data_IF_528505051697
#
_entry.id   IF_528505051697
#
_cell.length_a   1.000
_cell.length_b   1.000
_cell.length_c   1.000
_cell.angle_alpha   90.00
_cell.angle_beta   90.00
_cell.angle_gamma   90.00
#
_symmetry.space_group_name_H-M   'P 1'
#
loop_
_entity.id
_entity.type
_entity.pdbx_description
1 polymer ?
#
# COMPACT_ATOMS: atom_id res chain seq x y z
N UNK A 1 1.60 -6.63 -11.46
CA UNK A 1 1.52 -7.20 -11.43
C UNK A 1 2.09 -8.30 -12.34
N UNK A 2 2.78 -9.52 -11.80
CA UNK A 2 3.46 -10.30 -12.57
C UNK A 2 3.18 -11.50 -12.24
N UNK A 3 2.23 -11.86 -12.59
CA UNK A 3 1.90 -13.65 -13.05
C UNK A 3 2.98 -14.27 -13.47
N UNK A 4 3.62 -14.63 -13.08
CA UNK A 4 4.98 -15.96 -13.08
C UNK A 4 4.21 -17.29 -13.68
N UNK A 5 4.03 -16.73 -15.18
CA UNK A 5 4.11 -17.81 -16.11
C UNK A 5 5.58 -19.14 -16.55
N UNK A 6 5.31 -20.26 -15.32
CA UNK A 6 6.42 -21.27 -14.96
C UNK A 6 6.64 -22.44 -16.87
N UNK A 7 5.59 -22.07 -17.40
CA UNK A 7 6.21 -22.71 -18.61
C UNK A 7 7.51 -22.69 -19.20
N UNK A 8 7.67 -23.68 -19.73
CA UNK A 8 9.04 -23.81 -20.22
C UNK A 8 8.64 -23.14 -22.04
N UNK A 9 9.14 -21.94 -21.87
CA UNK A 9 8.28 -21.28 -23.38
C UNK A 9 9.16 -21.64 -24.52
N UNK A 10 7.75 -22.09 -25.16
CA UNK A 10 8.11 -22.74 -26.68
C UNK A 10 8.44 -21.41 -27.49
N UNK A 11 9.52 -21.67 -27.60
CA UNK A 11 9.99 -20.22 -28.32
C UNK A 11 9.28 -20.41 -30.01
N UNK A 12 8.30 -18.95 -29.76
CA UNK A 12 7.99 -18.69 -31.52
C UNK A 12 6.55 -17.93 -31.32
N UNK A 13 5.78 -17.88 -29.90
CA UNK A 13 4.26 -17.46 -30.41
C UNK A 13 4.59 -15.62 -30.34
N UNK A 14 4.04 -15.16 -30.78
CA UNK A 14 3.63 -13.56 -30.91
C UNK A 14 3.66 -12.86 -29.71
N UNK A 15 3.62 -11.90 -29.13
CA UNK A 15 3.79 -11.09 -27.75
C UNK A 15 2.19 -10.96 -27.90
N UNK A 16 1.18 -10.49 -29.01
CA UNK A 16 -0.10 -10.53 -28.90
C UNK A 16 -0.70 -11.11 -28.19
N UNK A 17 -0.47 -12.78 -28.89
CA UNK A 17 -1.06 -13.86 -28.42
C UNK A 17 -1.13 -14.02 -26.74
N UNK A 18 0.22 -13.98 -26.20
CA UNK A 18 0.78 -13.78 -25.06
C UNK A 18 0.03 -13.51 -23.79
N UNK A 19 -0.26 -12.12 -24.60
CA UNK A 19 -1.33 -10.68 -23.74
C UNK A 19 -2.74 -11.17 -23.66
N UNK A 20 -2.92 -11.86 -24.39
CA UNK A 20 -4.63 -12.64 -24.72
C UNK A 20 -4.56 -13.14 -24.34
N UNK A 21 -3.64 -14.32 -23.84
CA UNK A 21 -3.67 -15.93 -23.05
C UNK A 21 -3.90 -15.30 -22.03
N UNK A 22 -2.92 -14.22 -21.35
CA UNK A 22 -2.68 -14.07 -20.03
C UNK A 22 -3.92 -13.24 -19.33
N UNK A 23 -4.44 -12.34 -20.28
CA UNK A 23 -5.87 -11.82 -19.98
C UNK A 23 -7.07 -12.71 -19.61
N UNK A 24 -6.96 -13.69 -20.51
CA UNK A 24 -7.89 -14.98 -20.18
C UNK A 24 -7.94 -15.72 -18.95
N UNK A 25 -6.49 -16.22 -18.83
CA UNK A 25 -6.07 -16.37 -17.35
C UNK A 25 -6.50 -15.84 -16.49
N UNK A 26 -6.02 -14.60 -16.47
CA UNK A 26 -6.53 -13.68 -15.68
C UNK A 26 -8.47 -13.60 -15.28
N UNK A 27 -8.85 -13.62 -16.40
CA UNK A 27 -10.35 -13.66 -15.97
C UNK A 27 -11.22 -14.73 -15.48
N UNK A 28 -10.35 -15.66 -15.97
CA UNK A 28 -10.90 -17.24 -15.32
C UNK A 28 -10.22 -17.24 -13.95
N UNK A 29 -8.98 -17.17 -13.72
CA UNK A 29 -9.16 -17.21 -12.44
C UNK A 29 -9.95 -16.00 -11.54
N UNK A 30 -9.95 -15.16 -11.96
CA UNK A 30 -11.18 -14.09 -11.15
C UNK A 30 -12.37 -15.24 -11.28
N UNK A 31 -13.05 -15.66 -11.83
CA UNK A 31 -14.40 -16.23 -11.82
C UNK A 31 -13.97 -17.89 -11.12
N UNK A 32 -13.23 -18.58 -10.95
CA UNK A 32 -12.94 -19.29 -10.19
C UNK A 32 -12.65 -19.07 -8.68
N UNK A 33 -11.80 -17.81 -8.41
CA UNK A 33 -11.93 -16.85 -7.28
C UNK A 33 -13.29 -17.03 -6.56
N UNK A 34 -13.83 -16.10 -7.61
CA UNK A 34 -15.38 -15.34 -6.45
C UNK A 34 -16.39 -16.76 -6.46
N UNK A 35 -16.47 -18.01 -7.02
CA UNK A 35 -16.89 -18.82 -6.97
C UNK A 35 -16.35 -20.03 -5.41
N UNK A 36 -15.13 -20.28 -5.35
CA UNK A 36 -14.32 -20.14 -4.60
C UNK A 36 -14.69 -19.58 -3.22
N UNK A 37 -14.74 -18.57 -2.68
CA UNK A 37 -14.91 -17.90 -2.04
C UNK A 37 -16.19 -18.24 -1.35
N UNK A 38 -17.44 -18.02 -2.20
CA UNK A 38 -18.79 -18.76 -2.24
C UNK A 38 -19.05 -19.72 -1.04
N UNK A 39 -17.90 -20.87 -1.42
CA UNK A 39 -17.93 -22.01 -0.78
C UNK A 39 -17.18 -22.47 0.31
N UNK A 40 -16.37 -21.28 0.60
CA UNK A 40 -15.65 -21.45 1.77
C UNK A 40 -15.67 -20.82 2.88
N UNK A 41 -15.21 -21.08 4.05
CA UNK A 41 -14.83 -20.45 5.44
C UNK A 41 -13.56 -19.52 5.65
N UNK A 42 -13.74 -18.17 5.79
CA UNK A 42 -13.06 -16.89 5.94
C UNK A 42 -11.54 -17.65 6.64
N UNK A 43 -11.90 -18.09 7.50
CA UNK A 43 -11.05 -18.76 8.34
C UNK A 43 -9.29 -19.40 7.84
N UNK A 44 -9.54 -20.01 6.57
CA UNK A 44 -8.65 -20.97 5.87
C UNK A 44 -7.84 -19.91 5.09
N UNK A 45 -7.79 -18.36 5.41
CA UNK A 45 -6.78 -17.34 4.70
C UNK A 45 -5.34 -17.40 4.83
N UNK A 46 -5.06 -18.14 5.93
CA UNK A 46 -3.38 -18.28 6.52
C UNK A 46 -2.52 -19.14 5.65
N UNK A 47 -3.53 -20.07 4.80
CA UNK A 47 -2.66 -20.75 4.25
C UNK A 47 -2.79 -20.78 2.57
N UNK A 48 -1.23 -20.03 1.94
CA UNK A 48 -1.55 -20.20 0.09
C UNK A 48 -2.21 -21.42 -0.45
N UNK A 49 -2.65 -20.55 -1.49
CA UNK A 49 -3.97 -21.53 -2.43
C UNK A 49 -3.52 -22.04 -3.18
N UNK A 50 -4.51 -23.14 -3.84
CA UNK A 50 -3.87 -23.60 -5.18
C UNK A 50 -5.73 -23.81 -5.63
N UNK A 51 -6.04 -22.87 -6.62
CA UNK A 51 -6.43 -22.52 -7.93
C UNK A 51 -7.23 -23.47 -8.82
N UNK A 52 -7.60 -24.21 -9.18
CA UNK A 52 -7.70 -25.44 -10.54
C UNK A 52 -8.64 -24.50 -11.44
N UNK A 53 -8.00 -24.68 -12.60
CA UNK A 53 -8.85 -23.96 -13.74
C UNK A 53 -8.83 -25.11 -14.90
N UNK A 54 -9.81 -25.32 -15.59
CA UNK A 54 -10.11 -26.32 -16.49
C UNK A 54 -9.55 -25.89 -17.59
N UNK A 55 -8.62 -26.58 -18.55
CA UNK A 55 -8.36 -26.46 -19.51
C UNK A 55 -8.92 -26.32 -20.76
N UNK A 56 -10.34 -26.37 -20.67
CA UNK A 56 -11.61 -26.21 -21.74
C UNK A 56 -11.29 -24.63 -21.90
N UNK A 57 -11.22 -24.06 -21.14
CA UNK A 57 -11.64 -22.55 -21.43
C UNK A 57 -10.19 -21.66 -21.80
N UNK A 58 -9.00 -22.52 -21.75
CA UNK A 58 -8.12 -21.94 -22.37
C UNK A 58 -7.38 -22.63 -23.28
N UNK A 59 -8.64 -23.29 -24.18
CA UNK A 59 -8.03 -23.43 -25.49
C UNK A 59 -7.78 -22.37 -26.60
N UNK A 60 -6.36 -22.25 -26.95
CA UNK A 60 -6.11 -21.65 -28.30
C UNK A 60 -7.00 -22.29 -29.93
N UNK A 61 -7.58 -21.16 -30.61
CA UNK A 61 -8.15 -21.85 -32.05
C UNK A 61 -6.89 -21.94 -32.99
N UNK A 62 -6.81 -23.04 -33.04
CA UNK A 62 -5.79 -23.43 -34.07
C UNK A 62 -5.93 -23.98 -35.62
N UNK A 63 -5.31 -22.73 -36.75
CA UNK A 63 -5.97 -22.72 -38.06
C UNK A 63 -5.15 -23.76 -38.78
N UNK A 64 -5.84 -24.35 -38.92
CA UNK A 64 -5.33 -25.49 -40.42
C UNK A 64 -5.36 -25.33 -41.43
N UNK A 65 -4.99 -25.48 -42.88
CA UNK A 65 -5.42 -25.60 -43.99
C UNK A 65 -6.09 -26.57 -44.00
N UNK A 66 -7.65 -26.79 -45.06
CA UNK A 66 -8.18 -27.50 -45.34
C UNK A 66 -7.85 -28.28 -46.11
N UNK A 67 -7.46 -30.17 -46.15
CA UNK A 67 -6.94 -30.68 -46.87
C UNK A 67 -7.82 -30.97 -48.01
N UNK A 68 -9.12 -30.94 -47.86
CA UNK A 68 -9.69 -31.12 -49.21
C UNK A 68 -9.75 -29.81 -50.43
N UNK A 69 -9.17 -28.71 -49.93
CA UNK A 69 -9.39 -27.42 -50.76
C UNK A 69 -8.10 -26.93 -51.13
N UNK A 70 -7.91 -26.29 -52.24
CA UNK A 70 -6.94 -25.38 -52.40
C UNK A 70 -5.40 -26.33 -53.77
N UNK A 71 -4.81 -25.31 -54.25
CA UNK A 71 -3.69 -26.04 -54.89
C UNK A 71 -2.57 -25.85 -53.82
N UNK A 72 -1.53 -27.08 -53.93
CA UNK A 72 -0.55 -27.09 -52.59
C UNK A 72 0.52 -28.25 -53.60
N UNK A 73 1.62 -26.90 -53.32
CA UNK A 73 2.42 -27.21 -53.72
C UNK A 73 3.30 -28.21 -52.94
N UNK A 74 3.66 -29.71 -53.09
CA UNK A 74 4.34 -30.42 -51.90
C UNK A 74 5.41 -30.75 -52.84
N UNK A 75 6.96 -30.92 -52.01
CA UNK A 75 8.04 -31.38 -52.48
C UNK A 75 7.85 -32.33 -51.86
N UNK A 76 8.08 -33.69 -52.52
CA UNK A 76 8.15 -35.01 -51.95
C UNK A 76 10.08 -35.49 -52.34
N UNK A 77 10.54 -36.40 -51.53
CA UNK A 77 11.89 -36.58 -51.85
C UNK A 77 12.33 -37.46 -52.79
N UNK A 78 12.57 -37.34 -53.81
CA UNK A 78 12.93 -38.02 -55.02
C UNK A 78 12.26 -38.97 -55.52
N UNK A 79 12.03 -39.07 -56.68
CA UNK A 79 11.32 -39.42 -58.05
C UNK A 79 12.03 -40.24 -58.58
N UNK A 80 12.28 -41.42 -59.02
CA UNK A 80 12.56 -42.46 -59.46
C UNK A 80 11.59 -43.27 -60.62
N UNK A 81 10.31 -43.05 -60.52
CA UNK A 81 9.80 -43.60 -61.00
C UNK A 81 8.14 -42.57 -62.08
N UNK A 82 7.76 -41.42 -61.82
CA UNK A 82 7.00 -40.10 -62.26
C UNK A 82 7.78 -39.65 -62.91
N UNK A 83 6.42 -38.85 -64.24
CA UNK A 83 7.34 -37.38 -64.78
C UNK A 83 6.76 -36.41 -64.77
N UNK A 84 6.99 -35.29 -65.58
CA UNK A 84 6.15 -34.37 -65.27
C UNK A 84 5.06 -34.15 -65.99
N UNK A 85 3.76 -34.21 -65.78
CA UNK A 85 2.24 -34.34 -65.81
C UNK A 85 1.38 -35.22 -65.73
N UNK A 86 2.25 -36.71 -64.94
CA UNK A 86 1.42 -37.35 -64.44
C UNK A 86 0.82 -37.02 -63.09
N UNK A 87 -0.36 -37.72 -62.99
CA UNK A 87 -1.56 -37.72 -62.30
C UNK A 87 -1.28 -38.91 -61.08
N UNK A 88 -1.05 -38.53 -60.07
CA UNK A 88 -0.87 -39.60 -58.81
C UNK A 88 -1.87 -39.53 -57.97
N UNK A 89 -2.82 -40.87 -57.82
CA UNK A 89 -3.62 -41.13 -57.14
C UNK A 89 -3.39 -40.48 -55.69
N UNK A 90 -4.65 -39.78 -55.45
CA UNK A 90 -4.38 -39.05 -53.67
C UNK A 90 -4.69 -40.13 -52.95
N UNK A 91 -3.27 -40.62 -52.00
CA UNK A 91 -3.35 -41.54 -51.13
C UNK A 91 -4.85 -41.51 -50.35
N UNK A 92 -5.34 -42.89 -50.63
CA UNK A 92 -6.99 -43.25 -49.84
C UNK A 92 -6.84 -42.74 -48.46
N UNK A 93 -7.54 -41.83 -48.16
CA UNK A 93 -7.15 -41.20 -46.22
C UNK A 93 -7.18 -42.01 -45.79
N UNK A 94 -5.34 -42.14 -45.39
CA UNK A 94 -4.48 -42.80 -44.43
C UNK A 94 -5.63 -41.84 -43.00
N UNK A 95 -6.02 -42.51 -42.41
CA UNK A 95 -6.07 -42.11 -41.06
C UNK A 95 -4.90 -42.42 -40.24
N UNK A 96 -4.23 -40.80 -40.80
CA UNK A 96 -2.82 -40.48 -39.42
C UNK A 96 -3.34 -41.57 -37.56
N UNK A 97 -2.83 -42.07 -37.51
CA UNK A 97 -3.01 -43.10 -36.30
C UNK A 97 -2.90 -42.16 -35.09
N UNK A 98 -4.04 -40.99 -35.20
CA UNK A 98 -4.09 -40.61 -34.05
C UNK A 98 -4.31 -41.73 -32.95
N UNK A 99 -3.57 -41.26 -32.33
CA UNK A 99 -3.74 -41.91 -30.88
C UNK A 99 -4.87 -42.38 -30.37
N UNK A 100 -5.49 -43.64 -29.92
CA UNK A 100 -7.33 -43.88 -29.70
C UNK A 100 -7.47 -42.89 -28.90
N UNK A 101 -8.18 -42.09 -28.78
CA UNK A 101 -8.90 -41.26 -27.40
C UNK A 101 -9.67 -42.23 -27.08
N UNK A 102 -9.48 -42.86 -26.04
CA UNK A 102 -10.30 -43.30 -25.08
C UNK A 102 -11.65 -42.74 -25.11
N UNK A 103 -12.50 -44.03 -25.22
CA UNK A 103 -14.23 -43.42 -25.19
C UNK A 103 -14.26 -43.04 -23.68
N UNK A 104 -13.47 -43.04 -22.86
CA UNK A 104 -13.26 -42.04 -21.48
C UNK A 104 -12.65 -41.08 -21.90
N UNK A 105 -13.09 -39.97 -22.57
CA UNK A 105 -12.28 -38.58 -22.41
C UNK A 105 -12.32 -38.28 -21.19
N UNK A 106 -11.62 -38.49 -20.15
CA UNK A 106 -10.91 -38.25 -18.42
C UNK A 106 -9.46 -37.23 -18.99
N UNK A 107 -9.00 -36.73 -20.12
CA UNK A 107 -8.13 -35.97 -20.36
C UNK A 107 -7.90 -34.64 -20.18
N UNK A 108 -8.49 -34.42 -19.18
CA UNK A 108 -8.32 -32.78 -18.45
C UNK A 108 -7.46 -33.05 -17.23
N UNK A 109 -6.12 -32.61 -17.22
CA UNK A 109 -4.84 -32.24 -16.41
C UNK A 109 -5.57 -30.59 -16.07
N UNK A 110 -6.66 -30.85 -15.27
CA UNK A 110 -6.89 -29.25 -14.35
C UNK A 110 -5.59 -28.83 -13.91
N UNK A 111 -5.60 -27.66 -14.50
CA UNK A 111 -4.29 -26.36 -14.04
C UNK A 111 -4.36 -26.09 -12.48
N UNK A 112 -3.64 -26.93 -11.83
CA UNK A 112 -3.81 -26.15 -10.53
C UNK A 112 -2.41 -25.07 -10.73
N UNK A 113 -3.17 -24.01 -10.33
CA UNK A 113 -2.39 -22.91 -9.80
C UNK A 113 -1.94 -22.50 -8.26
N UNK A 114 -0.86 -22.85 -8.01
CA UNK A 114 -0.69 -22.62 -6.33
C UNK A 114 -0.16 -21.24 -6.33
N UNK A 115 -1.11 -20.18 -5.82
CA UNK A 115 -0.78 -19.07 -5.67
C UNK A 115 0.08 -18.87 -4.01
N UNK A 116 0.50 -18.06 -3.74
CA UNK A 116 1.40 -17.40 -2.96
C UNK A 116 -0.15 -16.34 -2.01
N UNK A 117 0.10 -16.52 -0.77
CA UNK A 117 -0.79 -15.71 0.13
C UNK A 117 -0.88 -14.15 -0.65
N UNK A 118 0.48 -13.92 -0.80
CA UNK A 118 0.29 -12.27 -1.32
C UNK A 118 0.06 -12.01 -2.57
N UNK A 119 -0.26 -12.84 -3.53
CA UNK A 119 -0.40 -12.56 -4.96
C UNK A 119 -2.52 -13.36 -4.77
N UNK A 120 -2.15 -14.03 -3.75
CA UNK A 120 -4.12 -14.50 -3.34
C UNK A 120 -5.06 -12.75 -3.13
N UNK A 121 -4.18 -12.47 -2.17
CA UNK A 121 -4.34 -11.41 -1.44
C UNK A 121 -4.44 -9.80 -2.40
N UNK A 122 -3.57 -10.05 -3.34
CA UNK A 122 -3.81 -8.56 -4.37
C UNK A 122 -4.85 -9.04 -5.88
N UNK A 123 -5.30 -10.28 -5.67
CA UNK A 123 -6.60 -10.55 -6.87
C UNK A 123 -7.46 -10.62 -5.90
N UNK A 124 -7.61 -10.45 -4.51
CA UNK A 124 -8.86 -10.44 -3.84
C UNK A 124 -9.17 -8.87 -3.63
N UNK A 125 -8.30 -8.29 -3.82
CA UNK A 125 -8.40 -6.62 -3.23
C UNK A 125 -8.62 -5.77 -4.42
N UNK A 126 -8.01 -6.23 -5.79
CA UNK A 126 -7.63 -5.60 -7.02
C UNK A 126 -8.54 -4.10 -7.31
N UNK A 127 -10.10 -4.57 -7.23
CA UNK A 127 -11.25 -3.92 -7.43
C UNK A 127 -11.51 -2.84 -6.47
N UNK A 128 -10.48 -3.00 -5.22
CA UNK A 128 -10.97 -2.29 -4.15
C UNK A 128 -10.64 -1.02 -3.47
N UNK A 129 -10.57 0.09 -2.86
CA UNK A 129 -10.12 1.18 -3.13
C UNK A 129 -11.15 1.90 -1.88
N UNK A 130 -10.22 2.71 -1.09
CA UNK A 130 -10.98 3.36 0.27
C UNK A 130 -11.74 4.87 -0.74
N UNK A 131 -12.70 5.40 -0.39
CA UNK A 131 -13.38 5.99 -1.15
C UNK A 131 -13.18 7.29 -0.76
N UNK A 132 -13.01 8.45 -1.61
CA UNK A 132 -12.72 9.94 -1.47
C UNK A 132 -11.53 10.16 -0.76
N UNK A 133 -10.59 9.06 -0.93
CA UNK A 133 -9.06 9.39 -0.46
C UNK A 133 -8.07 10.54 -1.22
N UNK A 134 -9.14 11.01 -2.13
CA UNK A 134 -8.30 12.11 -2.86
C UNK A 134 -8.52 13.55 -3.45
N UNK A 135 -9.79 13.71 -2.38
CA UNK A 135 -10.76 14.75 -2.73
C UNK A 135 -9.90 16.08 -1.86
N UNK A 136 -8.58 15.84 -1.22
CA UNK A 136 -7.88 16.67 -0.22
C UNK A 136 -6.81 17.14 -1.29
N UNK A 137 -6.69 16.94 -2.82
CA UNK A 137 -5.64 16.56 -3.27
C UNK A 137 -5.43 17.94 -4.04
N UNK A 138 -6.49 19.04 -4.04
CA UNK A 138 -6.01 20.04 -4.59
C UNK A 138 -5.35 21.50 -3.17
N UNK A 139 -5.36 20.92 -2.58
CA UNK A 139 -4.89 22.04 -1.34
C UNK A 139 -3.69 21.54 -0.49
N UNK A 140 -3.09 20.60 -0.96
CA UNK A 140 -1.68 20.00 -0.62
C UNK A 140 -0.60 19.87 -1.34
N UNK A 141 0.16 20.58 -1.65
CA UNK A 141 1.43 20.68 -2.16
C UNK A 141 2.32 19.75 -1.21
N UNK A 142 2.67 18.90 -1.55
CA UNK A 142 3.46 18.41 -0.15
C UNK A 142 4.23 18.88 0.97
N UNK A 143 3.85 19.40 1.93
CA UNK A 143 4.31 20.54 2.81
C UNK A 143 5.79 20.22 3.34
N UNK A 144 6.72 20.84 2.68
CA UNK A 144 8.10 20.25 2.49
C UNK A 144 8.83 20.14 4.16
N UNK A 145 9.02 19.02 4.17
CA UNK A 145 9.29 19.50 5.69
C UNK A 145 10.72 19.02 5.52
N UNK A 146 11.29 20.22 6.50
CA UNK A 146 12.64 20.50 6.35
C UNK A 146 13.65 19.37 7.72
N UNK A 147 14.14 18.66 6.83
CA UNK A 147 15.08 17.83 7.17
C UNK A 147 16.94 18.22 7.15
N UNK A 148 17.37 17.81 8.22
CA UNK A 148 18.86 18.08 8.43
C UNK A 148 19.60 16.97 7.77
N UNK A 149 20.17 17.55 6.04
CA UNK A 149 20.95 16.33 5.70
C UNK A 149 22.20 16.27 6.17
N UNK A 150 23.08 16.82 6.93
CA UNK A 150 23.87 16.80 7.11
C UNK A 150 24.90 18.08 7.06
N UNK A 151 26.30 18.61 6.42
CA UNK A 151 27.11 19.32 5.69
C UNK A 151 27.12 19.65 4.41
N UNK A 152 27.80 20.83 3.92
CA UNK A 152 27.42 21.13 2.81
C UNK A 152 28.78 22.07 3.01
N UNK A 153 29.98 22.12 1.44
CA UNK A 153 31.16 22.74 1.56
C UNK A 153 30.70 24.07 1.20
N UNK A 154 29.60 24.52 0.37
CA UNK A 154 28.87 25.75 0.24
C UNK A 154 27.84 26.00 0.87
N UNK A 155 27.50 27.25 1.19
CA UNK A 155 26.01 27.81 1.90
C UNK A 155 26.08 29.20 2.30
N UNK A 156 24.80 29.41 2.65
CA UNK A 156 24.86 30.94 3.26
C UNK A 156 25.39 31.12 4.17
N UNK A 157 26.27 32.28 4.72
CA UNK A 157 26.92 32.36 6.17
C UNK A 157 25.90 32.00 6.92
N UNK A 158 24.47 32.66 7.57
CA UNK A 158 23.88 31.89 8.65
C UNK A 158 23.70 30.68 9.05
N UNK A 159 24.10 30.06 7.97
CA UNK A 159 24.37 28.10 7.76
C UNK A 159 25.80 27.09 8.22
N UNK A 160 26.57 28.63 8.32
CA UNK A 160 28.24 28.03 8.85
C UNK A 160 28.13 27.45 10.43
N UNK A 161 28.42 26.04 10.45
CA UNK A 161 28.30 25.68 11.23
C UNK A 161 29.99 25.67 11.93
N UNK A 162 30.25 26.35 12.48
CA UNK A 162 31.78 27.10 13.23
C UNK A 162 32.24 25.77 13.80
N UNK A 163 31.75 24.85 14.00
CA UNK A 163 32.42 23.42 15.13
C UNK A 163 32.49 22.71 14.19
N UNK A 164 32.54 22.29 13.08
CA UNK A 164 32.90 21.55 12.29
C UNK A 164 33.46 22.26 11.12
N UNK A 165 33.46 22.86 10.67
CA UNK A 165 34.72 24.30 10.10
C UNK A 165 35.98 24.41 11.09
N UNK A 166 36.19 24.48 12.45
CA UNK A 166 37.24 24.61 13.10
C UNK A 166 37.90 23.28 13.12
N UNK A 167 36.87 22.35 13.33
CA UNK A 167 37.64 21.27 13.65
C UNK A 167 38.29 20.28 12.09
N UNK A 168 37.87 20.95 11.07
CA UNK A 168 38.48 20.75 9.66
C UNK A 168 39.73 21.58 9.00
N UNK A 169 39.71 22.59 9.89
CA UNK A 169 41.04 23.80 9.90
C UNK A 169 42.04 23.35 10.89
N UNK A 170 41.59 22.42 11.78
CA UNK A 170 42.58 22.21 12.94
C UNK A 170 43.40 20.91 12.18
N UNK A 171 42.39 20.12 11.85
CA UNK A 171 42.88 18.91 11.35
C UNK A 171 43.63 19.26 9.86
N UNK A 172 43.89 19.86 9.31
CA UNK A 172 44.75 20.71 7.92
C UNK A 172 45.65 21.07 8.49
N UNK A 173 45.63 21.96 9.56
CA UNK A 173 46.55 22.66 10.39
C UNK A 173 47.54 21.20 10.79
N UNK A 174 47.16 20.42 11.37
CA UNK A 174 47.99 19.20 11.59
C UNK A 174 48.64 18.62 10.84
N UNK A 175 47.92 18.42 9.72
CA UNK A 175 48.22 17.86 8.48
C UNK A 175 49.02 18.53 8.06
N UNK A 176 49.84 19.71 7.72
CA UNK A 176 50.44 20.94 7.03
C UNK A 176 51.41 20.92 7.97
N UNK A 177 51.77 20.82 9.20
CA UNK A 177 52.59 21.11 10.22
C UNK A 177 52.62 22.20 10.06
N UNK A 178 51.07 22.79 10.56
CA UNK A 178 51.50 24.43 11.07
C UNK A 178 51.66 24.83 12.32
N UNK A 179 52.92 25.83 12.65
CA UNK A 179 53.66 25.71 14.00
C UNK A 179 52.56 25.95 15.27
N UNK A 180 52.54 25.66 16.18
CA UNK A 180 51.38 26.50 17.01
C UNK A 180 52.18 28.18 17.31
N UNK A 181 51.22 29.23 17.75
CA UNK A 181 51.72 30.14 18.51
C UNK A 181 52.97 30.33 19.44
N UNK A 182 52.56 29.70 20.44
CA UNK A 182 53.32 29.26 21.68
C UNK A 182 54.52 28.85 21.50
N UNK A 183 54.63 28.31 20.16
CA UNK A 183 55.99 27.81 20.04
C UNK A 183 56.94 28.90 19.06
N UNK A 184 56.64 29.67 18.48
CA UNK A 184 56.85 30.92 18.02
C UNK A 184 57.20 31.59 18.90
N UNK A 185 56.50 31.70 19.83
CA UNK A 185 56.51 32.51 20.86
C UNK A 185 57.61 32.55 22.21
N UNK A 186 57.93 30.73 22.42
CA UNK A 186 58.96 30.73 22.95
C UNK A 186 60.14 30.95 22.13
N UNK A 187 60.43 30.80 21.05
CA UNK A 187 61.65 30.79 20.12
C UNK A 187 61.83 32.15 20.18
N UNK A 188 60.56 33.29 20.41
CA UNK A 188 61.08 35.01 20.46
C UNK A 188 61.71 34.86 21.93
N UNK A 189 61.48 34.53 23.02
CA UNK A 189 61.38 34.79 24.10
C UNK A 189 63.22 34.04 24.41
N UNK A 190 63.32 33.61 23.95
CA UNK A 190 65.05 32.81 23.54
C UNK A 190 65.76 33.64 23.08
N UNK A 191 65.30 34.30 22.04
CA UNK A 191 65.98 35.19 20.58
C UNK A 191 66.22 36.29 21.71
N UNK A 192 64.86 36.85 22.47
CA UNK A 192 65.34 38.26 23.51
C UNK A 192 66.52 37.97 24.51
N UNK A 193 66.53 36.82 25.02
CA UNK A 193 67.53 36.05 26.11
C UNK A 193 69.05 36.08 25.19
N UNK A 194 68.99 35.49 24.60
CA UNK A 194 70.24 35.10 23.48
C UNK A 194 70.57 36.84 22.92
N UNK A 195 69.72 37.99 22.80
CA UNK A 195 70.17 38.94 22.30
C UNK A 195 70.37 39.88 23.89
N UNK A 196 70.31 39.89 24.94
CA UNK A 196 70.50 40.03 26.08
C UNK A 196 72.35 39.50 26.68
N UNK A 197 71.94 38.18 25.87
CA UNK A 197 73.37 37.52 26.71
C UNK A 197 74.57 37.69 25.75
N UNK A 198 74.56 38.35 24.50
CA UNK A 198 75.63 38.64 23.24
C UNK A 198 75.88 37.59 22.29
N UNK A 199 74.88 36.40 22.13
CA UNK A 199 75.56 35.22 21.88
C UNK A 199 75.04 35.35 20.26
N UNK A 200 76.14 35.68 19.66
CA UNK A 200 76.24 36.22 17.96
C UNK A 200 75.69 34.96 17.51
N UNK A 201 75.94 33.51 17.41
CA UNK A 201 76.22 32.46 16.84
C UNK A 201 74.34 31.73 17.21
N UNK A 202 73.70 31.87 18.54
CA UNK A 202 72.46 31.22 18.68
C UNK A 202 71.55 32.77 18.06
N UNK A 203 71.89 33.79 18.21
CA UNK A 203 70.67 34.72 17.50
C UNK A 203 70.71 34.34 16.56
N UNK A 204 72.08 34.49 15.29
CA UNK A 204 71.59 34.09 13.99
C UNK A 204 70.85 32.79 13.74
N UNK A 205 70.82 31.84 14.66
CA UNK A 205 70.02 30.42 14.40
C UNK A 205 68.73 30.30 14.79
N UNK A 206 68.36 31.06 16.02
CA UNK A 206 66.91 31.57 16.18
C UNK A 206 66.32 32.10 15.37
N UNK A 207 66.68 33.04 14.68
CA UNK A 207 66.44 34.17 13.43
C UNK A 207 66.16 33.21 12.56
N UNK A 208 67.04 32.58 11.90
CA UNK A 208 66.32 31.70 10.74
C UNK A 208 65.46 31.01 11.19
N UNK A 209 65.59 30.13 12.63
CA UNK A 209 64.31 28.97 12.93
C UNK A 209 62.89 30.15 12.70
N UNK A 210 63.05 31.18 13.13
CA UNK A 210 61.60 31.88 14.01
C UNK A 210 61.06 32.24 12.11
N UNK A 211 62.19 32.71 11.32
CA UNK A 211 61.92 33.16 9.69
C UNK A 211 61.05 31.64 9.33
N UNK A 212 61.51 30.76 9.60
CA UNK A 212 61.08 29.19 8.67
C UNK A 212 59.89 29.43 9.31
N UNK A 213 59.77 29.22 11.08
CA UNK A 213 58.32 29.03 11.43
C UNK A 213 57.36 30.37 10.86
N UNK A 214 57.46 31.24 10.75
CA UNK A 214 57.07 32.26 10.24
C UNK A 214 55.73 32.21 8.54
N UNK A 215 57.40 31.95 7.83
CA UNK A 215 57.28 31.15 6.53
C UNK A 215 56.12 30.25 6.89
N UNK A 216 56.44 29.36 7.28
CA UNK A 216 55.17 28.35 7.06
C UNK A 216 53.85 28.43 7.65
N UNK A 217 53.69 29.16 8.95
CA UNK A 217 52.80 29.78 9.44
C UNK A 217 51.73 30.45 8.29
N UNK A 218 52.64 31.27 7.60
CA UNK A 218 51.61 32.50 6.15
C UNK A 218 51.69 31.02 5.40
N UNK A 219 52.24 30.03 4.56
CA UNK A 219 52.19 29.17 4.08
C UNK A 219 50.31 28.27 3.79
N UNK A 220 50.20 28.31 5.52
CA UNK A 220 49.56 27.44 5.75
C UNK A 220 48.22 28.31 6.71
N UNK A 221 47.12 28.50 5.52
CA UNK A 221 46.42 29.75 6.36
C UNK A 221 45.68 28.87 7.74
N UNK A 222 45.36 29.80 8.49
CA UNK A 222 44.28 29.65 9.98
C UNK A 222 43.29 28.68 9.16
N UNK A 223 42.40 29.58 8.26
CA UNK A 223 41.02 29.27 7.90
C UNK A 223 40.96 29.41 6.73
N UNK A 224 40.64 28.29 5.51
CA UNK A 224 40.24 27.87 4.18
C UNK A 224 39.04 27.33 3.98
N UNK A 225 38.98 28.24 2.70
CA UNK A 225 37.42 28.00 2.20
C UNK A 225 36.90 26.38 1.91
N UNK A 226 37.75 25.53 1.78
CA UNK A 226 38.01 24.29 1.99
C UNK A 226 37.16 23.86 3.62
N UNK A 227 38.01 24.37 4.32
CA UNK A 227 37.47 24.18 5.50
C UNK A 227 35.87 24.10 6.01
N UNK A 228 35.69 25.39 5.37
CA UNK A 228 33.97 25.93 5.88
C UNK A 228 33.13 24.44 5.21
N UNK A 229 32.01 24.12 6.52
CA UNK A 229 30.51 23.28 6.58
C UNK A 229 29.19 24.30 6.81
N UNK A 230 28.64 24.17 6.06
CA UNK A 230 27.17 24.83 6.20
C UNK A 230 26.64 23.63 6.36
N UNK A 231 25.40 23.83 7.56
CA UNK A 231 24.57 23.08 7.87
C UNK A 231 23.55 23.12 6.50
N UNK A 232 22.94 21.89 6.33
CA UNK A 232 22.52 21.24 4.96
C UNK A 232 21.16 20.87 5.37
N UNK A 233 20.41 21.86 4.69
CA UNK A 233 18.99 21.11 5.11
C UNK A 233 17.89 21.08 3.58
N UNK A 234 17.74 19.56 3.40
CA UNK A 234 17.02 19.18 2.33
C UNK A 234 15.65 19.30 2.28
N UNK A 235 14.71 19.80 1.91
CA UNK A 235 13.30 19.10 1.24
C UNK A 235 13.01 17.88 1.01
N UNK A 236 12.03 17.26 1.72
CA UNK A 236 12.39 15.62 1.81
C UNK A 236 10.39 15.55 1.45
N UNK A 237 9.79 15.12 0.74
CA UNK A 237 8.29 15.16 0.69
C UNK A 237 8.13 13.93 1.45
N UNK A 238 7.51 14.78 2.52
CA UNK A 238 6.44 13.59 3.42
C UNK A 238 5.38 13.13 1.92
N UNK A 239 4.90 12.15 2.35
CA UNK A 239 3.72 11.56 1.18
C UNK A 239 2.50 11.59 2.33
N UNK A 240 1.57 12.84 1.55
CA UNK A 240 0.54 13.36 2.73
C UNK A 240 -0.48 12.92 2.61
N UNK A 241 -1.02 11.52 1.88
CA UNK A 241 -2.17 10.75 1.87
C UNK A 241 -1.42 9.64 3.37
N UNK A 242 -2.18 10.46 4.33
CA UNK A 242 -2.36 9.85 5.73
C UNK A 242 -3.85 9.11 6.44
N UNK A 243 -4.26 8.24 6.67
CA UNK A 243 -5.56 8.08 6.50
C UNK A 243 -6.13 7.24 7.79
N UNK A 244 -6.57 7.68 8.46
CA UNK A 244 -7.39 6.67 9.93
C UNK A 244 -8.70 6.02 9.26
N UNK A 245 -8.96 4.54 9.50
CA UNK A 245 -9.53 4.28 9.91
C UNK A 245 -10.31 3.62 11.03
N UNK A 246 -11.18 4.45 11.78
CA UNK A 246 -11.67 3.55 12.84
C UNK A 246 -12.83 2.58 12.68
N UNK A 247 -12.69 1.31 13.61
CA UNK A 247 -13.32 0.38 13.77
C UNK A 247 -14.34 0.28 15.09
N UNK A 248 -15.64 0.00 14.89
CA UNK A 248 -16.60 0.51 16.07
C UNK A 248 -17.49 -1.21 15.78
N UNK A 249 -16.94 -1.81 16.83
CA UNK A 249 -17.70 -3.11 17.47
C UNK A 249 -18.19 -2.63 18.47
N UNK A 250 -19.85 -2.84 18.64
CA UNK A 250 -20.69 -3.49 19.26
C UNK A 250 -20.49 -5.15 20.17
N UNK A 251 -20.04 -4.67 21.93
CA UNK A 251 -20.19 -6.18 22.27
C UNK A 251 -20.88 -5.98 23.44
N UNK A 252 -21.96 -5.45 23.26
CA UNK A 252 -23.38 -5.49 24.11
C UNK A 252 -23.90 -6.93 24.03
N UNK A 253 -24.48 -7.31 25.44
CA UNK A 253 -25.56 -8.43 25.64
C UNK A 253 -26.34 -8.59 24.52
N UNK A 254 -27.16 -8.18 23.42
CA UNK A 254 -27.56 -8.56 22.34
C UNK A 254 -27.23 -8.92 21.50
N UNK A 255 -25.78 -8.75 21.41
CA UNK A 255 -24.97 -9.32 20.11
C UNK A 255 -24.58 -11.02 20.57
N UNK A 256 -24.90 -11.79 19.97
CA UNK A 256 -24.73 -13.16 20.19
C UNK A 256 -23.61 -13.56 19.48
N UNK A 257 -23.05 -14.98 20.18
CA UNK A 257 -21.40 -15.33 19.71
C UNK A 257 -21.53 -15.00 18.29
N UNK A 258 -22.28 -15.67 17.71
CA UNK A 258 -22.33 -15.65 16.53
C UNK A 258 -22.23 -14.32 15.49
N UNK A 259 -23.27 -13.88 15.66
CA UNK A 259 -22.85 -12.49 14.91
C UNK A 259 -22.07 -11.30 15.34
N UNK A 260 -21.07 -11.31 16.52
CA UNK A 260 -19.78 -11.13 17.09
C UNK A 260 -18.95 -12.09 16.25
N UNK A 261 -18.79 -13.00 15.93
CA UNK A 261 -17.97 -14.10 14.67
C UNK A 261 -18.21 -13.00 13.26
N UNK A 262 -19.32 -12.99 12.88
CA UNK A 262 -19.53 -12.19 11.77
C UNK A 262 -18.61 -10.80 11.43
N UNK A 263 -19.09 -9.52 12.86
CA UNK A 263 -18.28 -8.72 12.58
C UNK A 263 -16.89 -8.70 13.09
N UNK A 264 -16.32 -9.67 13.37
CA UNK A 264 -15.03 -9.72 13.49
C UNK A 264 -14.20 -10.23 12.41
N UNK A 265 -14.96 -11.19 11.43
CA UNK A 265 -14.66 -11.45 9.83
C UNK A 265 -14.73 -10.16 9.16
N UNK A 266 -15.54 -9.64 9.36
CA UNK A 266 -15.92 -8.24 8.49
C UNK A 266 -14.48 -7.56 8.72
N UNK A 267 -14.42 -6.70 10.14
CA UNK A 267 -12.98 -6.20 10.11
C UNK A 267 -11.73 -6.76 10.23
N UNK A 268 -11.42 -8.14 10.35
CA UNK A 268 -10.68 -8.88 9.65
C UNK A 268 -10.29 -9.08 8.16
N UNK A 269 -11.39 -9.28 7.87
CA UNK A 269 -10.98 -8.50 5.64
C UNK A 269 -11.17 -7.10 5.78
N UNK A 270 -11.46 -6.34 6.58
CA UNK A 270 -11.04 -4.35 6.34
C UNK A 270 -9.23 -4.34 7.05
N UNK A 271 -8.83 -5.14 7.84
CA UNK A 271 -7.67 -5.09 8.20
C UNK A 271 -6.93 -5.81 7.73
N UNK A 272 -6.95 -6.71 6.78
CA UNK A 272 -6.40 -7.27 5.53
C UNK A 272 -6.16 -6.30 4.29
N UNK A 273 -7.49 -5.63 4.31
CA UNK A 273 -7.50 -5.32 2.78
C UNK A 273 -6.73 -3.60 3.35
N UNK A 274 -6.61 -3.10 4.24
CA UNK A 274 -5.85 -1.68 4.45
C UNK A 274 -4.64 -1.76 4.53
N UNK A 275 -3.98 -2.69 5.30
CA UNK A 275 -2.47 -3.83 5.57
C UNK A 275 -2.39 -3.27 4.62
N UNK A 276 -2.90 -3.93 3.31
CA UNK A 276 -1.96 -4.90 2.18
C UNK A 276 -2.51 -3.35 0.85
N UNK A 277 -3.18 -2.71 0.87
CA UNK A 277 -3.08 -1.74 -0.32
C UNK A 277 -2.86 -0.35 0.27
N UNK A 278 -2.56 -0.08 1.54
CA UNK A 278 -2.54 1.22 2.27
C UNK A 278 -1.13 1.23 2.81
N UNK A 279 0.05 1.75 2.90
CA UNK A 279 1.59 1.42 3.89
C UNK A 279 1.09 2.89 4.46
N UNK A 280 0.47 3.50 4.95
CA UNK A 280 0.23 5.20 5.34
C UNK A 280 -1.36 5.12 6.04
N UNK A 281 -2.14 4.08 6.54
CA UNK A 281 -3.26 4.11 7.39
C UNK A 281 -2.90 3.26 8.90
N UNK A 282 -3.41 4.27 9.37
CA UNK A 282 -3.57 3.72 10.76
C UNK A 282 -5.70 3.34 11.29
N UNK A 283 -5.15 2.14 11.82
CA UNK A 283 -6.06 1.49 12.27
C UNK A 283 -6.35 1.90 13.93
N UNK A 284 -7.74 2.53 14.43
CA UNK A 284 -8.23 2.59 15.51
C UNK A 284 -9.39 1.80 16.41
N UNK A 285 -9.21 1.05 16.59
CA UNK A 285 -9.97 -0.09 17.62
C UNK A 285 -11.02 0.50 18.73
N UNK A 286 -12.60 0.67 18.35
CA UNK A 286 -13.01 0.79 19.41
C UNK A 286 -13.89 -0.22 20.16
N UNK A 287 -14.21 -0.41 21.06
CA UNK A 287 -15.47 -1.49 21.65
C UNK A 287 -16.45 -0.42 22.04
N UNK A 288 -17.68 -0.55 22.36
CA UNK A 288 -18.35 -0.08 22.98
C UNK A 288 -19.48 -1.26 23.19
N UNK A 289 -20.22 -0.69 24.43
CA UNK A 289 -21.41 -1.17 25.34
C UNK A 289 -22.44 0.19 26.04
N UNK A 290 -22.15 0.10 27.43
CA UNK A 290 -22.39 1.30 28.18
C UNK A 290 -21.72 2.91 27.92
N UNK A 291 -20.08 2.09 27.64
CA UNK A 291 -19.36 3.24 27.54
C UNK A 291 -18.24 2.63 26.74
N UNK A 292 -17.38 3.41 25.79
CA UNK A 292 -16.86 3.07 24.92
C UNK A 292 -15.34 3.04 24.96
N UNK A 293 -14.16 2.69 24.74
CA UNK A 293 -12.87 2.01 24.36
C UNK A 293 -12.56 1.90 23.59
N UNK A 294 -10.96 2.76 23.37
CA UNK A 294 -9.98 2.66 22.28
C UNK A 294 -9.27 1.41 23.13
N UNK A 295 -9.62 0.42 22.20
CA UNK A 295 -8.69 -1.16 22.60
C UNK A 295 -7.32 -1.44 21.57
N UNK A 296 -6.82 -2.33 21.89
CA UNK A 296 -5.95 -2.75 20.67
C UNK A 296 -6.43 -3.99 20.07
N UNK A 297 -5.58 -4.40 19.14
CA UNK A 297 -6.05 -5.39 18.15
C UNK A 297 -6.55 -6.48 18.79
N UNK A 298 -5.83 -7.43 19.51
CA UNK A 298 -6.11 -8.50 20.65
C UNK A 298 -7.49 -8.37 21.22
N UNK A 299 -7.05 -7.18 22.43
CA UNK A 299 -8.64 -7.15 23.00
C UNK A 299 -9.63 -6.89 22.02
N UNK A 300 -9.45 -6.21 20.88
CA UNK A 300 -10.73 -6.23 20.03
C UNK A 300 -11.16 -7.22 19.59
N UNK A 301 -10.39 -7.93 18.72
CA UNK A 301 -10.98 -9.45 18.30
C UNK A 301 -11.24 -10.75 19.45
N UNK A 302 -10.64 -10.76 20.34
CA UNK A 302 -10.47 -11.70 21.37
C UNK A 302 -11.59 -11.53 23.10
N UNK A 303 -11.54 -9.71 23.46
CA UNK A 303 -12.28 -9.60 24.45
C UNK A 303 -14.33 -9.99 24.54
N UNK A 304 -13.90 -10.27 26.13
CA UNK A 304 -15.66 -10.73 26.18
C UNK A 304 -15.76 -9.32 27.09
N UNK A 305 -16.71 -8.79 26.94
CA UNK A 305 -17.26 -7.42 27.60
C UNK A 305 -18.82 -8.04 27.46
N UNK A 306 -19.63 -7.52 28.07
CA UNK A 306 -20.93 -8.05 27.80
C UNK A 306 -22.00 -6.49 28.76
N UNK A 307 -22.61 -5.87 28.03
CA UNK A 307 -23.08 -4.47 28.61
C UNK A 307 -24.61 -4.11 27.77
N UNK A 308 -25.34 -2.70 28.16
CA UNK A 308 -26.10 -2.72 27.57
C UNK A 308 -25.58 -2.00 25.81
N UNK A 309 -26.47 -1.63 25.02
CA UNK A 309 -25.98 -0.94 23.82
C UNK A 309 -26.65 0.75 23.78
N UNK A 310 -25.24 1.38 24.17
CA UNK A 310 -25.40 3.05 23.92
C UNK A 310 -24.33 3.31 22.53
N UNK A 311 -25.05 3.61 21.56
CA UNK A 311 -23.68 3.73 20.11
C UNK A 311 -23.09 5.27 20.45
N UNK A 312 -24.27 6.19 21.22
CA UNK A 312 -23.41 7.70 21.01
C UNK A 312 -22.12 8.01 22.06
N UNK A 313 -21.84 6.90 22.71
CA UNK A 313 -20.66 6.89 23.43
C UNK A 313 -19.27 6.25 22.97
N UNK A 314 -19.77 5.27 21.23
CA UNK A 314 -18.70 5.20 20.60
C UNK A 314 -17.91 6.41 19.53
N UNK A 315 -19.82 7.24 19.24
CA UNK A 315 -18.99 8.30 18.03
C UNK A 315 -18.25 9.26 18.97
N UNK A 316 -18.68 9.84 20.65
CA UNK A 316 -17.95 10.48 21.12
C UNK A 316 -16.54 10.20 21.74
N UNK A 317 -16.21 9.16 21.78
CA UNK A 317 -14.69 8.66 21.73
C UNK A 317 -14.20 8.60 20.51
N UNK A 318 -14.54 8.87 19.63
CA UNK A 318 -14.11 8.84 18.07
C UNK A 318 -13.81 10.10 17.89
N UNK A 319 -14.77 11.00 18.06
CA UNK A 319 -14.75 12.23 17.97
C UNK A 319 -13.48 12.45 19.24
N UNK A 320 -13.22 12.59 20.20
CA UNK A 320 -12.50 12.51 21.50
C UNK A 320 -10.90 12.72 20.92
N UNK A 321 -11.09 11.02 19.98
CA UNK A 321 -9.75 10.35 19.49
C UNK A 321 -9.33 11.53 18.54
N UNK A 322 -10.49 11.54 17.31
CA UNK A 322 -9.99 12.94 16.25
C UNK A 322 -9.03 14.09 16.81
N UNK A 323 -10.03 14.38 18.09
CA UNK A 323 -9.51 15.72 18.35
C UNK A 323 -8.34 15.89 18.89
N UNK A 324 -7.71 14.84 20.06
CA UNK A 324 -6.47 14.67 19.77
C UNK A 324 -5.72 14.15 19.31
N UNK A 325 -5.48 13.05 18.64
CA UNK A 325 -4.56 12.57 17.19
C UNK A 325 -4.58 13.10 15.83
N UNK A 326 -5.71 13.07 15.39
CA UNK A 326 -5.59 13.18 14.26
C UNK A 326 -6.61 14.44 13.43
N UNK A 327 -5.87 15.37 13.31
CA UNK A 327 -6.28 16.94 13.02
C UNK A 327 -6.80 16.93 11.53
N UNK A 328 -7.92 17.19 11.68
CA UNK A 328 -8.77 17.16 10.67
C UNK A 328 -8.40 17.90 9.17
N UNK A 329 -7.08 18.61 9.12
CA UNK A 329 -6.58 18.71 7.81
C UNK A 329 -5.61 18.12 7.15
N UNK A 330 -4.99 17.43 8.18
CA UNK A 330 -3.79 16.18 7.72
C UNK A 330 -4.10 15.11 7.38
N UNK A 331 -5.44 14.84 7.73
CA UNK A 331 -5.67 13.10 7.83
C UNK A 331 -7.07 13.14 7.07
N UNK A 332 -7.11 11.88 6.36
CA UNK A 332 -8.48 11.66 5.83
C UNK A 332 -8.94 10.17 7.11
N UNK A 333 -10.34 10.62 7.17
CA UNK A 333 -10.55 9.88 8.78
C UNK A 333 -12.08 9.34 7.73
N UNK A 334 -11.85 7.54 7.90
CA UNK A 334 -13.31 7.09 7.64
C UNK A 334 -13.13 6.02 9.07
N UNK A 335 -14.52 5.78 8.97
CA UNK A 335 -15.11 4.39 9.96
C UNK A 335 -15.72 3.60 9.43
N UNK A 336 -16.00 2.50 10.02
CA UNK A 336 -16.73 1.30 9.70
C UNK A 336 -17.44 0.73 11.30
N UNK A 337 -18.81 0.98 11.09
CA UNK A 337 -19.51 0.48 12.55
C UNK A 337 -20.21 -1.12 12.24
N UNK A 338 -20.15 -1.70 13.07
CA UNK A 338 -20.91 -2.90 12.90
C UNK A 338 -21.65 -3.41 14.20
N UNK A 339 -23.01 -3.49 14.58
CA UNK A 339 -23.88 -3.61 15.17
C UNK A 339 -25.53 -4.83 14.82
N UNK A 340 -26.07 -5.34 15.66
CA UNK A 340 -26.97 -5.78 15.73
C UNK A 340 -27.60 -5.06 15.10
N UNK A 341 -28.00 -3.38 15.47
CA UNK A 341 -29.43 -2.56 15.24
C UNK A 341 -29.78 -2.50 16.06
N UNK A 342 -29.55 -2.49 17.38
CA UNK A 342 -29.85 -2.32 18.66
C UNK A 342 -28.92 -1.10 19.34
N UNK A 343 -29.93 -0.18 20.12
CA UNK A 343 -29.71 1.09 20.58
C UNK A 343 -30.98 1.43 21.92
N UNK A 344 -30.95 1.82 22.53
CA UNK A 344 -31.89 2.83 23.55
C UNK A 344 -32.41 3.86 22.97
N UNK A 345 -33.57 3.59 22.88
CA UNK A 345 -34.33 5.01 22.32
C UNK A 345 -34.16 6.36 22.22
N UNK A 346 -33.65 6.20 24.03
CA UNK A 346 -33.23 7.67 24.75
C UNK A 346 -32.22 8.37 23.74
N UNK A 347 -31.43 7.35 23.67
CA UNK A 347 -29.68 7.77 22.91
C UNK A 347 -30.07 8.12 21.57
N UNK A 348 -31.04 7.67 20.74
CA UNK A 348 -30.90 7.82 19.45
C UNK A 348 -30.85 9.01 18.39
N UNK A 349 -31.40 9.83 19.22
CA UNK A 349 -31.65 11.49 18.87
C UNK A 349 -30.17 12.11 19.08
N UNK A 350 -29.54 11.23 20.21
CA UNK A 350 -28.05 11.77 20.04
C UNK A 350 -26.97 11.50 19.25
N UNK A 351 -27.24 9.97 18.96
CA UNK A 351 -26.66 9.79 17.96
C UNK A 351 -26.70 10.39 16.45
N UNK A 352 -27.93 10.28 16.13
CA UNK A 352 -28.08 11.15 15.19
C UNK A 352 -27.64 12.39 14.57
N UNK A 353 -27.82 13.06 16.00
CA UNK A 353 -27.16 14.56 16.00
C UNK A 353 -25.54 14.67 15.85
N UNK A 354 -24.81 13.86 16.82
CA UNK A 354 -23.77 13.46 16.56
C UNK A 354 -22.95 12.91 15.19
N UNK A 355 -23.55 11.86 14.70
CA UNK A 355 -23.30 11.57 13.49
C UNK A 355 -23.15 12.80 11.83
N UNK A 356 -24.45 13.50 12.14
CA UNK A 356 -24.89 14.03 10.90
C UNK A 356 -24.22 15.63 11.11
N UNK A 357 -24.03 16.16 12.46
CA UNK A 357 -23.53 17.29 12.81
C UNK A 357 -22.02 17.55 13.22
N UNK A 358 -21.55 16.18 13.47
CA UNK A 358 -20.06 16.32 13.96
C UNK A 358 -18.91 14.70 13.09
N UNK A 359 -19.80 14.02 12.98
CA UNK A 359 -18.95 13.25 12.20
C UNK A 359 -18.69 12.94 10.61
N UNK A 360 -20.00 13.21 9.93
CA UNK A 360 -19.66 13.32 8.37
C UNK A 360 -19.08 14.00 8.16
N UNK A 361 -19.57 15.68 8.78
CA UNK A 361 -18.79 16.36 7.97
C UNK A 361 -17.38 16.15 7.82
N UNK A 362 -16.62 15.54 8.90
CA UNK A 362 -14.90 15.35 9.17
C UNK A 362 -14.91 14.14 7.96
N UNK A 363 -15.86 12.74 8.29
CA UNK A 363 -15.24 11.39 7.59
C UNK A 363 -15.24 11.63 6.24
N UNK A 364 -14.28 11.02 5.36
CA UNK A 364 -14.42 10.79 4.15
C UNK A 364 -15.36 9.76 3.60
N UNK A 365 -15.61 8.85 4.17
CA UNK A 365 -16.39 7.91 4.00
C UNK A 365 -16.69 7.24 5.27
N UNK A 366 -18.12 6.92 5.94
CA UNK A 366 -18.51 6.07 7.35
C UNK A 366 -19.61 5.18 6.85
N UNK A 367 -19.14 3.59 6.75
CA UNK A 367 -19.99 2.45 6.40
C UNK A 367 -20.45 1.52 8.10
N UNK A 368 -21.92 2.00 7.53
CA UNK A 368 -22.52 0.86 9.04
C UNK A 368 -23.04 -0.52 8.63
N UNK A 369 -22.48 -1.47 9.10
CA UNK A 369 -22.94 -2.25 9.00
C UNK A 369 -23.69 -3.51 10.10
N UNK A 370 -25.58 -3.41 9.65
CA UNK A 370 -26.02 -4.36 10.27
C UNK A 370 -25.96 -6.05 10.08
N UNK A 371 -25.64 -6.27 11.10
CA UNK A 371 -25.17 -8.31 11.26
C UNK A 371 -26.54 -8.77 12.16
N UNK A 372 -27.63 -9.10 11.18
CA UNK A 372 -28.56 -10.03 11.52
C UNK A 372 -28.84 -11.19 11.46
N UNK A 373 -29.53 -12.03 12.09
CA UNK A 373 -29.55 -13.44 11.99
C UNK A 373 -31.32 -13.41 11.24
N UNK A 374 -30.75 -14.22 10.45
CA UNK A 374 -32.14 -14.60 9.05
C UNK A 374 -33.06 -15.51 10.18
N UNK A 375 -33.53 -16.17 10.82
CA UNK A 375 -34.16 -16.60 12.08
C UNK A 375 -35.17 -15.68 12.63
N UNK A 376 -34.44 -14.69 13.35
CA UNK A 376 -35.48 -13.59 13.55
C UNK A 376 -34.92 -12.39 13.10
N UNK A 377 -35.73 -11.22 12.28
CA UNK A 377 -35.09 -10.02 11.76
C UNK A 377 -36.23 -9.20 12.74
N UNK A 378 -35.13 -9.22 13.45
CA UNK A 378 -35.43 -7.60 14.42
C UNK A 378 -35.62 -6.11 14.06
N UNK A 379 -36.84 -5.72 14.74
CA UNK A 379 -37.31 -4.00 14.31
C UNK A 379 -35.96 -3.39 14.70
N UNK A 380 -34.60 -3.10 13.46
CA UNK A 380 -33.72 -2.40 14.18
C UNK A 380 -33.89 -0.95 14.03
N UNK A 381 -33.92 -0.68 15.45
CA UNK A 381 -33.62 0.62 15.22
C UNK A 381 -33.13 1.68 14.90
N UNK A 382 -31.67 1.31 14.87
CA UNK A 382 -30.39 1.76 14.53
C UNK A 382 -30.67 1.84 12.39
N UNK A 383 -31.12 0.71 12.12
CA UNK A 383 -31.31 0.64 10.58
C UNK A 383 -32.30 1.90 10.14
N UNK A 384 -33.36 1.89 11.00
CA UNK A 384 -34.33 3.14 10.29
C UNK A 384 -34.19 4.50 10.97
N UNK A 385 -33.30 4.78 11.68
CA UNK A 385 -32.64 5.97 12.43
C UNK A 385 -31.93 6.59 10.96
N UNK A 386 -30.72 5.27 10.62
CA UNK A 386 -29.85 5.95 9.27
C UNK A 386 -30.24 6.04 8.51
N UNK A 387 -31.16 5.12 7.76
CA UNK A 387 -31.41 5.38 6.52
C UNK A 387 -32.53 6.69 5.85
N UNK A 388 -32.70 7.55 6.14
CA UNK A 388 -33.07 8.99 5.60
C UNK A 388 -31.67 9.89 5.67
N UNK A 389 -30.29 8.93 6.17
CA UNK A 389 -29.12 9.68 6.30
C UNK A 389 -28.24 9.46 4.90
N UNK A 390 -28.38 7.66 4.51
CA UNK A 390 -28.18 7.26 3.24
C UNK A 390 -28.68 8.10 2.19
N UNK A 391 -29.76 8.87 1.96
CA UNK A 391 -30.30 9.76 0.54
C UNK A 391 -29.46 11.11 1.24
N UNK A 392 -29.30 11.62 2.40
CA UNK A 392 -28.78 12.84 2.12
C UNK A 392 -26.94 13.24 2.23
N UNK A 393 -26.58 12.06 2.54
CA UNK A 393 -25.26 12.43 2.42
C UNK A 393 -24.30 11.25 1.64
N UNK A 394 -23.84 11.79 0.58
CA UNK A 394 -22.86 10.91 -0.50
C UNK A 394 -21.54 10.21 0.07
N UNK A 395 -21.29 10.53 1.66
CA UNK A 395 -20.39 9.99 2.11
C UNK A 395 -20.68 9.12 3.11
N UNK A 396 -21.70 8.23 3.56
CA UNK A 396 -22.68 7.42 4.36
C UNK A 396 -22.70 6.28 3.68
N UNK A 397 -22.63 4.94 4.06
CA UNK A 397 -23.35 3.50 3.16
C UNK A 397 -23.44 2.96 4.30
N UNK A 398 -24.91 2.25 4.25
CA UNK A 398 -25.55 1.39 4.99
C UNK A 398 -25.75 0.07 4.37
N UNK A 399 -25.21 -1.12 4.55
CA UNK A 399 -25.56 -2.29 4.10
C UNK A 399 -25.82 -3.34 5.53
N UNK A 400 -26.56 -4.37 5.13
CA UNK A 400 -26.93 -5.56 6.01
C UNK A 400 -26.07 -6.84 5.40
N UNK A 401 -25.58 -7.58 6.48
CA UNK A 401 -25.29 -8.98 6.32
C UNK A 401 -25.87 -9.81 7.48
N UNK A 402 -26.66 -11.40 6.78
CA UNK A 402 -26.92 -12.04 7.23
C UNK A 402 -26.40 -13.25 7.59
N UNK A 403 -25.81 -13.58 6.63
CA UNK A 403 -24.62 -14.57 6.95
C UNK A 403 -23.11 -14.34 6.34
N UNK A 404 -22.86 -15.36 6.80
CA UNK A 404 -20.78 -15.25 6.88
C UNK A 404 -20.58 -15.22 5.06
N UNK A 405 -21.61 -15.51 4.30
CA UNK A 405 -20.80 -15.55 2.60
C UNK A 405 -21.33 -14.30 2.11
N UNK A 406 -21.94 -13.42 2.87
CA UNK A 406 -22.27 -12.62 2.14
C UNK A 406 -21.29 -10.88 2.55
N UNK A 407 -20.49 -11.18 3.55
CA UNK A 407 -19.31 -10.80 4.09
C UNK A 407 -18.69 -9.93 3.10
N UNK A 408 -18.16 -10.68 1.92
CA UNK A 408 -17.32 -10.33 0.85
C UNK A 408 -18.51 -9.58 -0.22
N UNK A 409 -19.06 -10.31 -0.79
CA UNK A 409 -20.52 -9.44 -1.54
C UNK A 409 -20.83 -7.45 -0.73
N UNK A 410 -20.79 -7.51 0.09
CA UNK A 410 -21.00 -6.37 0.65
C UNK A 410 -20.03 -5.88 0.97
N UNK A 411 -18.98 -6.27 1.86
CA UNK A 411 -17.36 -5.64 1.81
C UNK A 411 -17.00 -5.13 0.50
N UNK A 412 -17.13 -5.81 -0.97
CA UNK A 412 -17.02 -5.21 -1.90
C UNK A 412 -17.59 -4.02 -2.61
N UNK A 413 -19.22 -4.20 -2.57
CA UNK A 413 -19.95 -3.04 -2.72
C UNK A 413 -19.73 -2.00 -1.75
N UNK A 414 -19.68 -1.94 -0.75
CA UNK A 414 -19.06 -1.01 0.47
C UNK A 414 -17.37 0.09 0.08
N UNK A 415 -16.70 -0.76 -0.77
CA UNK A 415 -15.35 -0.47 -1.10
C UNK A 415 -14.95 -0.63 -2.47
N UNK A 416 -15.95 -0.57 -3.53
CA UNK A 416 -15.74 -0.96 -4.86
C UNK A 416 -15.44 0.63 -5.56
N UNK A 417 -14.25 0.50 -6.22
CA UNK A 417 -13.78 1.30 -7.15
C UNK A 417 -14.73 2.43 -8.00
N UNK A 418 -15.15 1.34 -8.99
CA UNK A 418 -15.80 1.56 -9.96
C UNK A 418 -17.57 2.17 -9.70
N UNK A 419 -18.01 2.33 -8.88
CA UNK A 419 -19.75 2.96 -8.82
C UNK A 419 -19.39 3.93 -8.51
N UNK A 420 -18.15 5.04 -8.58
CA UNK A 420 -18.02 6.15 -8.22
C UNK A 420 -17.79 7.01 -9.93
N UNK A 421 -17.66 6.21 -10.47
CA UNK A 421 -17.04 6.51 -11.92
C UNK A 421 -18.14 7.32 -12.54
N UNK A 422 -19.30 6.42 -12.67
CA UNK A 422 -20.72 6.77 -13.05
C UNK A 422 -21.40 7.85 -12.75
N UNK A 423 -21.17 8.05 -11.32
CA UNK A 423 -21.66 9.49 -10.54
C UNK A 423 -21.53 11.04 -10.78
N UNK A 424 -20.76 11.42 -11.71
CA UNK A 424 -20.31 12.73 -12.16
C UNK A 424 -21.14 13.35 -13.95
N UNK A 425 -22.54 12.20 -13.83
CA UNK A 425 -22.45 12.24 -15.13
C UNK A 425 -24.39 12.29 -14.85
N UNK A 426 -24.99 12.85 -13.88
CA UNK A 426 -26.93 13.51 -14.39
C UNK A 426 -27.04 14.59 -15.11
N UNK A 427 -27.42 14.08 -16.01
CA UNK A 427 -27.77 15.21 -17.12
C UNK A 427 -28.51 16.81 -16.25
N UNK A 428 -28.64 17.59 -15.94
CA UNK A 428 -29.25 18.77 -15.42
C UNK A 428 -30.20 18.95 -16.57
N UNK A 429 -31.27 18.35 -15.82
CA UNK A 429 -33.08 18.18 -16.68
C UNK A 429 -33.38 19.86 -16.72
N UNK A 430 -32.99 20.46 -17.63
CA UNK A 430 -34.15 21.70 -17.89
C UNK A 430 -35.63 21.39 -17.56
N UNK A 431 -36.21 22.17 -16.61
CA UNK A 431 -37.67 22.31 -16.71
C UNK A 431 -37.88 23.78 -15.56
#
# INVERSE_FOLDING_TARGET
MHVVDRRQNPKAKSLGNRQRFLRRVKSHMRKAFADSIRQRKIADLEEGQEVSISSKDLHEPTFHHDPKVGHRDYVLPGNHDYRPGDEIEKPSGGSGSGSSGSADGDGEDSFVFALTREEFLDLFFEDLELPNLAKRKLKSMASPAWVRAGYSTDGSPQRLNKRETMRRSLARRIALGRPKLAEVEALQVELQQAITAEEADEIDRLRKLIDAQQARMRAVPYLETVDLRYSRIQRVPKPTTQAVMFCLMDTSASMTEQLKDMAKRFYMLLHLFLTRHYKSVELVFIRHTYTAQEVDEQTFFHGRETGGTVVSSALEEMLKIVKQRYPVDDWNIYAAQASDGHNFDHDMPQTLRLLEEEILPICQYYAYIEVNDDQWPGDSVLWHGYFPLVDRHDNFAQAEVATASEIFPVFRDLFDSRQRSGASTKPRGDR
#
